data_IF_574839058497
#
_entry.id   IF_574839058497
#
_cell.length_a   1.000
_cell.length_b   1.000
_cell.length_c   1.000
_cell.angle_alpha   90.00
_cell.angle_beta   90.00
_cell.angle_gamma   90.00
#
_symmetry.space_group_name_H-M   'P 1'
#
loop_
_entity.id
_entity.type
_entity.pdbx_description
1 polymer ?
#
# COMPACT_ATOMS: atom_id res chain seq x y z
N UNK A 1 13.50 37.94 1.87
CA UNK A 1 12.53 37.81 3.29
C UNK A 1 10.67 37.52 2.66
N UNK A 2 10.58 36.55 2.75
CA UNK A 2 9.13 36.28 3.18
C UNK A 2 9.40 34.66 3.62
N UNK A 3 8.52 34.32 3.86
CA UNK A 3 8.62 32.62 4.95
C UNK A 3 7.83 31.66 4.33
N UNK A 4 8.79 30.83 3.91
CA UNK A 4 8.48 29.03 3.20
C UNK A 4 7.85 28.69 4.72
N UNK A 5 6.25 28.48 4.39
CA UNK A 5 5.73 27.64 5.35
C UNK A 5 5.71 26.76 4.75
N UNK A 6 6.25 25.33 5.56
CA UNK A 6 6.72 24.18 5.79
C UNK A 6 5.05 23.35 5.70
N UNK A 7 4.34 23.21 5.40
CA UNK A 7 3.23 22.31 5.40
C UNK A 7 3.35 21.33 5.54
N UNK A 8 3.01 20.02 6.64
CA UNK A 8 2.87 18.66 6.79
C UNK A 8 2.08 18.24 5.42
N UNK A 9 2.97 17.28 5.28
CA UNK A 9 2.14 16.41 4.41
C UNK A 9 2.67 15.05 5.41
N UNK A 10 1.31 15.00 5.14
CA UNK A 10 1.44 13.62 6.25
C UNK A 10 1.87 12.66 5.20
N UNK A 11 2.56 12.03 5.80
CA UNK A 11 3.66 10.74 5.05
C UNK A 11 3.11 9.48 4.40
N UNK A 12 2.44 9.85 3.55
CA UNK A 12 2.06 8.10 2.69
C UNK A 12 3.51 8.21 2.23
N UNK A 13 3.94 6.81 2.80
CA UNK A 13 5.48 6.55 2.80
C UNK A 13 4.93 5.30 1.53
N UNK A 14 4.95 5.80 0.56
CA UNK A 14 4.63 5.15 -0.89
C UNK A 14 6.10 4.49 -0.66
N UNK A 15 6.50 3.12 -0.75
CA UNK A 15 7.77 2.35 -0.92
C UNK A 15 7.98 2.60 -2.07
N UNK A 16 8.83 3.38 -2.59
CA UNK A 16 9.50 3.17 -3.73
C UNK A 16 10.71 2.59 -3.38
N UNK A 17 10.27 1.33 -4.31
CA UNK A 17 11.87 0.20 -4.65
C UNK A 17 11.79 0.18 -6.17
N UNK A 18 12.68 1.04 -6.82
CA UNK A 18 13.59 0.89 -7.69
C UNK A 18 14.82 -0.08 -7.73
N UNK A 19 14.38 -1.09 -8.73
CA UNK A 19 14.99 -2.39 -8.61
C UNK A 19 16.44 -2.35 -9.30
N UNK A 20 17.20 -0.90 -8.61
CA UNK A 20 18.87 -1.08 -8.50
C UNK A 20 19.49 -1.90 -8.01
N UNK A 21 19.82 -2.93 -8.63
CA UNK A 21 20.95 -3.41 -8.08
C UNK A 21 22.62 -2.53 -8.04
N UNK A 22 22.66 -2.36 -6.78
CA UNK A 22 24.40 -1.94 -6.31
C UNK A 22 24.59 -3.56 -5.44
N UNK A 23 25.14 -4.04 -5.53
CA UNK A 23 25.59 -5.15 -4.87
C UNK A 23 26.76 -4.62 -4.51
N UNK A 24 26.98 -3.58 -3.07
CA UNK A 24 28.60 -3.48 -2.54
C UNK A 24 28.64 -4.50 -1.99
N UNK A 25 29.63 -5.72 -2.79
CA UNK A 25 30.18 -6.45 -2.02
C UNK A 25 31.65 -5.99 -0.96
N UNK A 26 31.53 -5.16 -0.19
CA UNK A 26 32.68 -4.75 0.87
C UNK A 26 33.37 -6.67 1.64
N UNK A 27 34.70 -6.55 1.42
CA UNK A 27 34.84 -7.35 1.96
C UNK A 27 35.05 -7.23 3.39
N UNK A 28 35.08 -8.47 4.36
CA UNK A 28 35.34 -8.29 5.92
C UNK A 28 36.83 -8.10 6.31
N UNK A 29 36.49 -6.88 6.91
CA UNK A 29 37.61 -6.54 7.85
C UNK A 29 37.41 -7.07 9.51
N UNK A 30 38.03 -7.71 10.07
CA UNK A 30 37.56 -8.46 11.34
C UNK A 30 37.61 -7.21 12.43
N UNK A 31 37.82 -5.84 12.26
CA UNK A 31 37.88 -5.00 13.15
C UNK A 31 36.74 -4.27 13.34
N UNK A 32 35.55 -4.00 12.46
CA UNK A 32 34.61 -2.97 12.58
C UNK A 32 33.36 -3.96 13.17
N UNK A 33 32.98 -3.69 13.61
CA UNK A 33 31.14 -3.79 14.37
C UNK A 33 30.61 -3.72 13.15
N UNK A 34 29.53 -4.13 12.63
CA UNK A 34 28.92 -4.20 11.56
C UNK A 34 28.09 -2.75 12.32
N UNK A 35 28.07 -1.67 11.37
CA UNK A 35 27.32 -0.28 11.58
C UNK A 35 25.38 -0.47 11.82
N UNK A 36 25.27 -1.91 11.09
CA UNK A 36 23.44 -2.20 11.36
C UNK A 36 23.52 -3.31 12.51
N UNK A 37 24.50 -3.41 13.43
CA UNK A 37 24.44 -4.63 14.74
C UNK A 37 23.48 -3.81 16.18
N UNK A 38 23.29 -2.50 15.89
CA UNK A 38 22.99 -2.05 17.12
C UNK A 38 21.26 -1.20 16.63
N UNK A 39 20.93 -1.57 15.52
CA UNK A 39 19.16 -0.95 15.16
C UNK A 39 18.47 -2.12 14.39
N UNK A 40 18.67 -3.22 15.03
CA UNK A 40 17.64 -3.86 14.92
C UNK A 40 16.25 -4.31 15.30
N UNK A 41 15.24 -4.83 14.77
CA UNK A 41 13.66 -4.71 15.07
C UNK A 41 13.86 -5.51 16.69
N UNK A 42 12.81 -5.34 17.55
CA UNK A 42 12.55 -5.42 18.90
C UNK A 42 12.78 -7.42 18.53
N UNK A 43 13.54 -8.11 19.47
CA UNK A 43 13.38 -9.57 19.22
C UNK A 43 11.67 -10.17 20.11
N UNK A 44 11.81 -11.17 19.19
CA UNK A 44 10.55 -11.75 19.62
C UNK A 44 10.66 -12.15 21.00
N UNK A 45 9.54 -12.65 21.72
CA UNK A 45 9.54 -13.12 23.38
C UNK A 45 10.58 -14.39 23.00
N UNK A 46 11.04 -14.62 24.40
CA UNK A 46 11.19 -16.00 24.39
C UNK A 46 10.13 -16.47 24.17
N UNK A 47 10.10 -18.20 23.70
CA UNK A 47 8.96 -18.89 23.50
C UNK A 47 8.61 -19.63 25.26
N UNK A 48 7.60 -19.72 25.76
CA UNK A 48 7.18 -20.28 27.20
C UNK A 48 5.97 -21.62 27.39
N UNK A 49 6.34 -21.98 27.70
CA UNK A 49 4.80 -23.21 28.34
C UNK A 49 3.89 -23.02 29.42
N UNK A 50 4.35 -22.00 30.07
CA UNK A 50 3.13 -21.24 30.75
C UNK A 50 1.71 -21.36 30.32
N UNK A 51 0.83 -22.02 31.00
CA UNK A 51 -0.32 -21.61 30.88
C UNK A 51 -0.87 -20.53 30.87
N UNK A 52 -1.99 -20.59 29.38
CA UNK A 52 -2.37 -19.26 28.88
C UNK A 52 -3.77 -19.41 29.13
N UNK A 53 -4.60 -17.80 29.63
CA UNK A 53 -6.16 -17.95 29.08
C UNK A 53 -6.07 -16.58 27.26
N UNK A 54 -6.91 -17.08 26.92
CA UNK A 54 -7.33 -16.92 25.58
C UNK A 54 -8.82 -16.05 25.51
N UNK A 55 -8.71 -14.97 25.55
CA UNK A 55 -10.21 -14.33 25.65
C UNK A 55 -10.37 -13.30 23.88
N UNK A 56 -11.56 -14.03 23.35
CA UNK A 56 -11.75 -13.54 22.07
C UNK A 56 -12.91 -12.41 22.38
N UNK A 57 -12.52 -11.13 21.56
CA UNK A 57 -13.20 -10.02 21.58
C UNK A 57 -13.05 -9.17 20.07
N UNK A 58 -13.45 -7.98 20.27
CA UNK A 58 -13.49 -6.94 18.93
C UNK A 58 -12.03 -6.36 18.95
N UNK A 59 -11.40 -6.48 19.81
CA UNK A 59 -10.03 -5.81 19.79
C UNK A 59 -9.19 -5.37 20.94
N UNK A 60 -7.96 -4.92 21.15
CA UNK A 60 -7.09 -4.57 22.69
C UNK A 60 -7.38 -2.94 22.65
N UNK A 61 -7.68 -2.74 24.11
CA UNK A 61 -7.34 -1.03 24.15
C UNK A 61 -6.34 -0.80 25.40
N UNK A 62 -5.05 -0.40 24.72
CA UNK A 62 -4.27 -0.04 25.20
C UNK A 62 -3.90 0.99 26.52
N UNK A 63 -4.89 1.86 26.30
CA UNK A 63 -5.43 3.00 27.59
C UNK A 63 -5.44 1.78 28.60
N UNK A 64 -6.85 1.29 28.83
CA UNK A 64 -7.52 0.50 29.86
C UNK A 64 -6.76 -1.05 30.14
N UNK A 65 -5.60 -1.01 29.79
CA UNK A 65 -4.93 -2.56 29.82
C UNK A 65 -6.17 -3.68 28.92
N UNK A 66 -6.79 -3.79 27.90
CA UNK A 66 -8.33 -4.49 28.26
C UNK A 66 -8.88 -5.06 27.05
N UNK A 67 -9.57 -6.47 27.05
CA UNK A 67 -9.88 -6.86 26.00
C UNK A 67 -11.40 -5.82 25.24
N UNK A 68 -11.08 -5.36 24.60
CA UNK A 68 -12.53 -4.43 24.18
C UNK A 68 -13.52 -5.50 23.70
N UNK A 69 -14.98 -5.46 23.86
CA UNK A 69 -16.14 -6.33 23.84
C UNK A 69 -15.96 -7.40 23.62
N UNK A 70 -15.22 -8.02 24.89
CA UNK A 70 -15.14 -9.76 24.65
C UNK A 70 -16.41 -10.46 24.25
N UNK A 71 -16.20 -11.36 23.59
CA UNK A 71 -17.39 -12.65 23.05
C UNK A 71 -16.92 -13.77 22.81
N UNK A 72 -18.15 -14.85 23.32
CA UNK A 72 -17.76 -16.21 22.94
C UNK A 72 -16.78 -16.75 21.86
N UNK A 73 -16.05 -18.00 22.15
CA UNK A 73 -15.56 -18.42 21.33
C UNK A 73 -16.29 -18.98 19.84
N UNK A 74 -17.51 -19.45 20.40
CA UNK A 74 -18.57 -19.77 19.47
C UNK A 74 -18.89 -18.87 18.43
N UNK A 75 -18.87 -17.47 18.69
CA UNK A 75 -18.94 -16.21 17.92
C UNK A 75 -17.91 -15.87 16.98
N UNK A 76 -16.78 -15.79 17.89
CA UNK A 76 -15.41 -16.26 17.39
C UNK A 76 -14.99 -17.17 16.28
N UNK A 77 -15.38 -18.28 16.38
CA UNK A 77 -15.34 -19.33 15.16
C UNK A 77 -16.30 -18.96 14.41
N UNK A 78 -17.70 -18.32 14.02
CA UNK A 78 -18.68 -17.59 13.37
C UNK A 78 -18.44 -16.79 12.43
N UNK A 79 -17.54 -15.89 13.55
CA UNK A 79 -16.68 -15.01 12.56
C UNK A 79 -15.84 -15.25 11.64
N UNK A 80 -14.82 -16.06 11.80
CA UNK A 80 -13.63 -16.58 11.63
C UNK A 80 -13.82 -17.35 10.32
N UNK A 81 -15.18 -18.20 10.34
CA UNK A 81 -15.64 -19.31 9.25
C UNK A 81 -16.57 -18.20 7.96
N UNK A 82 -17.44 -16.69 8.64
CA UNK A 82 -17.48 -15.90 7.47
C UNK A 82 -16.70 -15.20 7.17
N UNK A 83 -15.27 -15.09 7.13
CA UNK A 83 -14.25 -14.34 6.96
C UNK A 83 -14.28 -12.54 7.68
N UNK A 84 -15.12 -13.01 8.66
CA UNK A 84 -15.39 -11.33 9.38
C UNK A 84 -14.16 -11.30 10.32
N UNK A 85 -14.44 -10.02 11.33
CA UNK A 85 -13.05 -9.41 11.97
C UNK A 85 -13.20 -10.18 13.55
N UNK A 86 -12.22 -10.31 13.96
CA UNK A 86 -12.12 -10.76 15.39
C UNK A 86 -10.80 -10.52 16.23
N UNK A 87 -10.83 -10.35 17.49
CA UNK A 87 -9.35 -10.74 17.92
C UNK A 87 -8.96 -11.60 19.14
N UNK A 88 -8.11 -11.76 19.13
CA UNK A 88 -7.77 -13.18 20.38
C UNK A 88 -6.77 -12.18 21.18
N UNK A 89 -6.85 -11.88 22.50
CA UNK A 89 -6.21 -11.90 23.82
C UNK A 89 -5.25 -13.00 24.73
N UNK A 90 -3.77 -13.38 24.29
CA UNK A 90 -3.40 -14.17 25.08
C UNK A 90 -2.75 -13.73 26.41
N UNK A 91 -3.31 -14.04 27.03
CA UNK A 91 -2.58 -14.04 28.72
C UNK A 91 -1.67 -14.99 29.29
N UNK A 92 -0.44 -14.49 29.86
CA UNK A 92 0.08 -15.68 30.28
C UNK A 92 0.37 -14.91 31.70
N UNK A 93 -0.12 -15.51 32.85
CA UNK A 93 -0.02 -15.14 34.35
C UNK A 93 -0.63 -13.60 34.84
N UNK A 94 -2.24 -13.93 34.14
CA UNK A 94 -3.02 -12.81 34.08
C UNK A 94 -2.86 -11.65 33.42
N UNK A 95 -1.74 -11.62 32.48
CA UNK A 95 -0.85 -10.29 32.08
C UNK A 95 -0.68 -10.57 30.51
N UNK A 96 -1.58 -9.58 29.68
CA UNK A 96 -1.34 -9.72 28.18
C UNK A 96 0.20 -9.72 27.85
N UNK A 97 0.06 -11.19 26.89
CA UNK A 97 1.23 -11.08 26.06
C UNK A 97 1.64 -10.80 24.50
N UNK A 98 0.28 -11.30 24.20
CA UNK A 98 0.17 -10.74 22.76
C UNK A 98 -1.21 -10.60 22.24
N UNK A 99 -1.33 -9.73 21.30
CA UNK A 99 -2.86 -9.81 20.82
C UNK A 99 -3.33 -9.97 19.35
N UNK A 100 -3.78 -11.16 19.03
CA UNK A 100 -4.19 -11.22 17.52
C UNK A 100 -5.42 -10.49 16.81
N UNK A 101 -4.80 -10.25 15.84
CA UNK A 101 -5.87 -9.79 15.29
C UNK A 101 -6.39 -10.34 13.66
N UNK A 102 -7.66 -10.44 13.52
CA UNK A 102 -7.86 -11.90 12.31
C UNK A 102 -9.24 -10.81 11.55
N UNK A 103 -8.97 -11.00 9.87
CA UNK A 103 -10.08 -10.47 9.02
C UNK A 103 -9.56 -11.16 7.39
N UNK A 104 -10.39 -12.52 7.28
CA UNK A 104 -10.35 -13.14 6.17
C UNK A 104 -10.47 -12.41 4.79
N UNK A 105 -11.46 -11.43 4.99
CA UNK A 105 -12.24 -10.85 4.08
C UNK A 105 -11.33 -9.75 3.68
N UNK A 106 -10.27 -9.70 4.22
CA UNK A 106 -8.96 -8.41 4.06
C UNK A 106 -7.56 -9.83 3.79
N UNK A 107 -7.75 -10.79 3.96
CA UNK A 107 -6.72 -11.68 3.61
C UNK A 107 -5.68 -11.57 5.23
N UNK A 108 -6.17 -11.14 6.14
CA UNK A 108 -5.08 -10.75 7.25
C UNK A 108 -5.34 -11.25 8.58
N UNK A 109 -4.64 -11.64 9.02
CA UNK A 109 -3.82 -11.92 10.47
C UNK A 109 -2.57 -11.30 10.99
N UNK A 110 -2.74 -10.65 12.60
CA UNK A 110 -1.31 -10.35 12.56
C UNK A 110 -1.53 -9.93 14.31
N UNK A 111 -0.01 -10.82 14.39
CA UNK A 111 0.10 -10.82 16.15
C UNK A 111 1.12 -9.61 16.31
N UNK A 112 0.22 -9.16 17.98
CA UNK A 112 1.62 -8.13 18.10
C UNK A 112 2.07 -8.47 19.71
N UNK A 113 3.00 -8.13 20.20
CA UNK A 113 3.58 -8.46 21.15
C UNK A 113 3.08 -7.13 22.49
N UNK A 114 2.85 -7.26 23.56
CA UNK A 114 2.68 -6.42 24.19
C UNK A 114 3.98 -6.37 25.23
N UNK A 115 4.06 -5.00 25.83
CA UNK A 115 5.15 -4.67 27.06
C UNK A 115 4.35 -5.22 28.21
N UNK A 116 4.83 -4.81 29.59
CA UNK A 116 4.34 -4.92 30.83
C UNK A 116 3.82 -3.64 31.03
N UNK A 117 3.59 -2.54 30.04
CA UNK A 117 3.07 -1.48 30.27
C UNK A 117 1.59 -1.57 29.37
N UNK A 118 1.58 -3.10 29.15
CA UNK A 118 0.24 -2.96 27.70
C UNK A 118 0.85 -2.39 26.24
N UNK A 119 1.96 -1.87 25.78
CA UNK A 119 2.41 -1.42 24.97
C UNK A 119 2.84 -2.47 23.60
N UNK A 120 2.06 -1.85 22.52
CA UNK A 120 3.14 -2.19 21.29
C UNK A 120 4.79 -2.42 21.17
N UNK A 121 5.42 -3.43 21.16
CA UNK A 121 6.60 -3.23 20.52
C UNK A 121 7.21 -4.05 19.55
N UNK A 122 6.00 -5.09 19.20
CA UNK A 122 6.75 -6.12 18.11
C UNK A 122 5.46 -6.41 17.49
N UNK A 123 4.90 -6.61 15.61
CA UNK A 123 4.18 -6.99 15.22
C UNK A 123 4.57 -7.85 14.15
N UNK A 124 3.97 -8.81 14.01
CA UNK A 124 4.54 -9.56 12.65
C UNK A 124 2.79 -9.60 12.09
N UNK A 125 2.89 -9.23 10.68
CA UNK A 125 1.46 -9.54 9.92
C UNK A 125 1.40 -10.31 8.75
N UNK A 126 0.51 -11.17 8.56
CA UNK A 126 0.01 -12.40 8.12
C UNK A 126 -0.83 -12.21 6.51
N UNK A 127 -0.18 -12.75 5.39
CA UNK A 127 -1.73 -13.00 4.93
C UNK A 127 -1.92 -14.06 4.61
N UNK A 128 -3.15 -14.26 4.55
CA UNK A 128 -3.47 -15.86 3.91
C UNK A 128 -3.82 -15.68 2.24
N UNK A 129 -3.31 -16.79 1.61
CA UNK A 129 -2.67 -16.93 0.49
C UNK A 129 -3.80 -18.03 -0.07
N UNK A 130 -4.28 -18.20 -1.28
CA UNK A 130 -5.40 -19.28 -1.80
C UNK A 130 -4.94 -20.57 -1.62
N UNK A 131 -3.67 -21.24 -1.12
CA UNK A 131 -3.25 -22.70 -0.81
C UNK A 131 -3.59 -22.78 0.91
N UNK A 132 -4.86 -21.49 1.38
CA UNK A 132 -4.57 -21.96 2.92
C UNK A 132 -3.91 -21.94 3.91
N UNK A 133 -2.58 -20.86 3.15
CA UNK A 133 -0.94 -20.74 4.52
C UNK A 133 -1.24 -19.30 4.58
N UNK A 134 -0.76 -19.32 5.95
CA UNK A 134 -0.24 -17.90 6.22
C UNK A 134 0.70 -17.53 5.79
N UNK A 135 1.41 -16.58 4.89
CA UNK A 135 2.81 -16.28 4.89
C UNK A 135 3.14 -14.87 5.12
N UNK A 136 4.31 -14.61 6.03
CA UNK A 136 5.40 -13.35 6.25
C UNK A 136 5.00 -12.25 5.27
N UNK A 137 3.86 -11.12 5.59
CA UNK A 137 4.18 -10.15 4.72
C UNK A 137 4.61 -8.51 5.13
N UNK A 138 4.44 -8.53 6.88
CA UNK A 138 4.97 -7.50 7.55
C UNK A 138 5.64 -7.45 8.68
N UNK A 139 6.99 -7.58 9.17
CA UNK A 139 7.15 -7.37 10.47
C UNK A 139 7.30 -5.94 10.84
N UNK A 140 6.93 -5.75 12.08
CA UNK A 140 6.97 -4.02 12.52
C UNK A 140 7.74 -4.11 13.91
N UNK A 141 8.41 -2.95 14.21
CA UNK A 141 8.89 -2.77 15.80
C UNK A 141 8.62 -1.22 15.69
N UNK A 142 8.61 -1.05 17.22
CA UNK A 142 8.42 0.15 17.73
C UNK A 142 8.76 0.75 18.96
N UNK A 143 10.03 1.42 18.87
CA UNK A 143 10.76 2.14 19.85
C UNK A 143 9.79 2.96 20.87
N UNK A 144 9.51 2.52 22.19
CA UNK A 144 8.93 3.26 22.67
C UNK A 144 9.29 4.47 24.09
N UNK A 145 10.08 5.21 24.11
CA UNK A 145 10.97 6.03 25.19
C UNK A 145 10.06 5.55 26.59
N UNK A 146 10.89 5.50 27.91
CA UNK A 146 10.11 4.96 29.00
C UNK A 146 9.17 5.70 29.70
N UNK A 147 8.77 7.34 29.12
CA UNK A 147 7.63 7.78 29.13
C UNK A 147 6.35 8.14 28.16
N UNK A 148 6.90 7.42 27.18
CA UNK A 148 5.47 6.95 26.02
C UNK A 148 5.10 6.47 26.20
N UNK A 149 3.83 7.29 26.10
CA UNK A 149 2.01 6.32 26.46
C UNK A 149 1.90 5.47 25.14
N UNK A 150 1.39 4.73 24.97
CA UNK A 150 1.00 3.71 23.46
C UNK A 150 0.09 4.89 22.74
N UNK A 151 1.02 5.92 21.86
CA UNK A 151 0.38 6.59 20.74
C UNK A 151 0.11 5.61 19.37
N UNK A 152 -1.14 5.36 18.66
CA UNK A 152 -0.67 4.77 17.39
C UNK A 152 0.11 5.63 16.75
N UNK A 153 1.50 5.68 17.07
CA UNK A 153 2.60 6.21 16.58
C UNK A 153 2.91 4.99 15.11
N UNK A 154 3.30 5.93 13.81
CA UNK A 154 4.11 5.05 12.94
C UNK A 154 5.30 4.09 13.56
N UNK A 155 5.62 2.66 13.25
CA UNK A 155 6.30 1.53 13.64
C UNK A 155 8.08 2.23 13.53
N UNK A 156 8.99 2.27 14.06
CA UNK A 156 10.38 2.88 13.89
C UNK A 156 11.44 2.17 12.98
N UNK A 157 10.41 0.88 12.87
CA UNK A 157 11.38 -0.33 11.65
C UNK A 157 10.05 -1.08 10.79
N UNK A 158 10.52 -1.11 9.99
CA UNK A 158 9.47 -1.85 9.11
C UNK A 158 10.73 -2.89 7.92
N UNK A 159 9.86 -4.10 8.34
CA UNK A 159 10.37 -5.32 7.30
C UNK A 159 9.53 -5.77 6.49
N UNK A 160 9.73 -5.51 4.90
CA UNK A 160 8.30 -6.11 3.72
C UNK A 160 8.83 -7.39 3.33
N UNK A 161 8.54 -8.35 3.07
CA UNK A 161 8.42 -9.44 2.50
C UNK A 161 7.27 -9.35 1.30
N UNK A 162 8.15 -9.09 -0.11
CA UNK A 162 7.25 -9.32 -1.51
C UNK A 162 7.40 -10.72 -2.16
N UNK A 163 6.54 -11.08 -2.40
CA UNK A 163 6.79 -12.68 -3.12
C UNK A 163 6.34 -12.60 -4.92
N UNK A 164 6.10 -13.50 -5.65
CA UNK A 164 6.08 -14.01 -6.81
C UNK A 164 4.39 -14.51 -6.74
N UNK A 165 3.72 -14.74 -7.17
CA UNK A 165 2.55 -15.26 -7.58
C UNK A 165 2.14 -17.01 -7.47
N UNK A 166 3.12 -17.12 -6.71
CA UNK A 166 3.38 -19.13 -6.60
C UNK A 166 3.48 -18.54 -4.88
N UNK A 167 3.83 -17.35 -4.49
CA UNK A 167 4.29 -17.50 -2.61
C UNK A 167 5.62 -17.20 -2.55
N UNK A 168 6.16 -17.52 -3.64
CA UNK A 168 8.26 -17.82 -3.24
C UNK A 168 8.58 -16.21 -3.00
N UNK A 169 9.44 -16.10 -1.84
CA UNK A 169 9.70 -14.99 -1.55
C UNK A 169 10.93 -14.35 -2.55
N UNK A 170 10.05 -13.02 -3.18
CA UNK A 170 10.83 -12.21 -4.26
C UNK A 170 11.93 -10.98 -3.65
N UNK A 171 11.73 -10.62 -2.61
CA UNK A 171 12.85 -9.72 -1.93
C UNK A 171 12.20 -9.53 -0.14
N UNK A 172 13.19 -9.22 0.62
CA UNK A 172 12.74 -8.74 1.86
C UNK A 172 13.67 -6.96 2.33
N UNK A 173 13.02 -6.01 1.86
CA UNK A 173 12.97 -4.51 1.93
C UNK A 173 13.36 -4.25 3.85
N UNK A 174 14.03 -3.81 3.89
CA UNK A 174 14.07 -3.42 5.86
C UNK A 174 14.18 -1.68 5.66
N UNK A 175 13.08 -1.14 6.51
CA UNK A 175 12.97 0.38 6.60
C UNK A 175 13.04 0.90 7.96
N UNK A 176 14.08 1.27 8.63
CA UNK A 176 14.53 1.71 10.41
C UNK A 176 14.60 3.24 10.43
N UNK A 177 13.75 4.06 10.92
CA UNK A 177 14.34 5.56 11.66
C UNK A 177 15.41 4.59 13.01
N UNK A 178 16.49 5.69 12.45
CA UNK A 178 18.29 5.80 13.05
C UNK A 178 17.94 6.46 14.67
N UNK A 179 18.04 5.99 15.48
CA UNK A 179 18.28 6.91 17.14
C UNK A 179 19.00 8.28 16.88
N UNK A 180 19.39 8.54 15.72
CA UNK A 180 20.07 10.01 15.09
C UNK A 180 19.01 10.57 14.54
N UNK A 181 17.92 9.96 14.11
CA UNK A 181 16.67 10.45 13.28
C UNK A 181 17.10 10.35 11.76
N UNK A 182 17.94 10.03 10.92
CA UNK A 182 18.01 8.94 10.09
C UNK A 182 17.45 8.30 9.75
N UNK A 183 17.20 7.76 8.22
CA UNK A 183 16.71 6.48 8.09
C UNK A 183 17.48 5.78 7.31
N UNK A 184 17.41 4.35 7.28
CA UNK A 184 18.34 3.29 7.22
C UNK A 184 17.36 2.31 5.85
N UNK A 185 17.44 2.42 4.71
CA UNK A 185 16.79 1.73 3.84
C UNK A 185 17.58 0.36 2.94
N UNK A 186 17.46 -0.78 3.15
CA UNK A 186 18.48 -1.81 3.09
C UNK A 186 17.45 -3.31 2.29
N UNK A 187 17.92 -4.11 1.89
CA UNK A 187 17.71 -5.61 1.36
C UNK A 187 17.97 -6.58 1.84
N UNK A 188 17.74 -7.86 2.21
CA UNK A 188 18.52 -8.68 2.75
C UNK A 188 18.19 -10.27 1.87
N UNK A 189 18.52 -11.41 2.22
CA UNK A 189 17.82 -12.91 2.09
C UNK A 189 17.21 -12.94 3.40
N UNK A 190 15.92 -13.62 3.09
CA UNK A 190 15.65 -13.97 4.12
C UNK A 190 16.15 -15.31 5.28
N UNK A 191 16.98 -15.68 4.44
CA UNK A 191 17.55 -16.70 5.51
C UNK A 191 18.59 -16.13 6.39
N UNK A 192 18.93 -14.79 5.82
CA UNK A 192 20.23 -13.64 6.36
C UNK A 192 19.16 -12.87 8.09
N UNK A 193 18.01 -13.29 7.95
CA UNK A 193 16.71 -12.51 8.99
C UNK A 193 17.35 -13.07 10.07
N UNK A 194 17.61 -11.98 11.24
CA UNK A 194 17.64 -12.49 12.62
C UNK A 194 16.51 -12.60 13.37
N UNK A 195 16.38 -13.91 13.81
CA UNK A 195 14.99 -14.50 14.50
C UNK A 195 13.81 -14.08 13.09
N UNK A 196 13.54 -14.91 12.53
CA UNK A 196 12.29 -14.68 11.61
C UNK A 196 11.31 -15.19 12.09
N UNK A 197 10.51 -14.73 12.09
CA UNK A 197 8.64 -14.89 12.38
C UNK A 197 8.64 -16.34 12.06
N UNK A 198 7.32 -17.28 11.86
CA UNK A 198 6.76 -18.21 11.35
C UNK A 198 6.50 -18.38 10.26
N UNK A 199 7.11 -18.98 9.05
CA UNK A 199 6.77 -18.33 7.76
C UNK A 199 6.16 -19.64 6.72
N UNK A 200 4.99 -19.27 6.28
CA UNK A 200 4.32 -20.34 5.63
C UNK A 200 4.03 -21.83 6.44
N UNK A 201 2.94 -21.01 7.39
CA UNK A 201 2.50 -21.63 8.53
C UNK A 201 0.82 -22.23 8.01
N UNK A 202 0.55 -23.48 8.25
CA UNK A 202 -1.24 -23.61 8.47
C UNK A 202 -2.04 -22.30 9.26
N UNK A 203 -3.05 -22.22 8.73
CA UNK A 203 -4.17 -20.95 9.26
C UNK A 203 -4.43 -22.00 10.40
N UNK A 204 -4.17 -21.18 11.66
CA UNK A 204 -4.30 -21.91 13.27
C UNK A 204 -6.33 -21.88 13.08
N UNK A 205 -6.76 -22.83 13.76
CA UNK A 205 -7.82 -22.98 14.50
C UNK A 205 -8.40 -21.61 15.49
N UNK A 206 -9.08 -21.14 15.78
CA UNK A 206 -9.34 -20.18 16.33
C UNK A 206 -8.84 -20.06 17.95
N UNK A 207 -8.22 -21.44 18.74
CA UNK A 207 -7.41 -21.58 19.43
C UNK A 207 -6.37 -21.92 19.71
N UNK A 208 -6.19 -21.95 18.13
CA UNK A 208 -4.50 -22.20 18.07
C UNK A 208 -3.81 -21.11 18.09
N UNK A 209 -4.39 -20.09 18.08
CA UNK A 209 -3.39 -18.89 17.59
C UNK A 209 -2.23 -18.49 18.67
N UNK A 210 -2.41 -18.83 20.28
CA UNK A 210 -1.18 -18.81 20.79
C UNK A 210 0.14 -19.44 20.70
N UNK A 211 -0.17 -20.55 19.73
CA UNK A 211 1.05 -21.20 19.23
C UNK A 211 1.61 -20.49 18.44
N UNK A 212 1.40 -19.22 17.54
CA UNK A 212 1.81 -18.88 16.39
C UNK A 212 2.45 -17.48 17.11
N UNK A 213 2.04 -16.94 18.34
CA UNK A 213 2.81 -15.94 19.05
C UNK A 213 4.12 -16.90 20.27
N UNK A 214 4.22 -17.99 20.18
CA UNK A 214 5.26 -18.64 20.92
C UNK A 214 4.63 -18.93 22.20
N UNK A 215 3.46 -18.98 22.34
CA UNK A 215 2.95 -19.48 23.98
C UNK A 215 2.06 -20.99 23.43
N UNK A 216 3.46 -21.77 24.05
CA UNK A 216 2.98 -23.37 23.90
C UNK A 216 2.71 -23.67 24.60
N UNK A 217 2.28 -23.34 26.15
CA UNK A 217 1.46 -23.36 27.27
C UNK A 217 0.17 -24.36 27.52
N UNK A 218 -0.53 -24.90 28.48
CA UNK A 218 -2.20 -25.52 28.51
C UNK A 218 -2.79 -24.25 28.10
N UNK A 219 -3.90 -24.17 27.17
CA UNK A 219 -4.60 -23.02 26.65
C UNK A 219 -5.92 -22.93 27.23
N UNK A 220 -6.25 -22.01 27.88
CA UNK A 220 -7.86 -21.92 29.14
C UNK A 220 -8.37 -20.73 28.11
N UNK A 221 -9.63 -20.80 26.88
CA UNK A 221 -10.70 -19.96 27.37
C UNK A 221 -11.60 -19.62 28.12
N UNK A 222 -11.08 -17.54 28.20
CA UNK A 222 -12.10 -16.94 29.13
C UNK A 222 -13.93 -17.11 28.30
N UNK A 223 -14.73 -17.27 29.20
CA UNK A 223 -16.24 -17.23 28.56
C UNK A 223 -16.36 -15.90 28.60
N UNK A 224 -17.57 -15.49 27.29
CA UNK A 224 -17.63 -14.08 27.08
C UNK A 224 -19.69 -14.14 26.60
N UNK A 225 -20.05 -13.49 25.98
CA UNK A 225 -21.42 -13.29 25.35
C UNK A 225 -21.39 -13.78 23.95
N UNK A 226 -22.63 -14.31 24.01
CA UNK A 226 -22.93 -15.27 22.53
C UNK A 226 -23.05 -13.94 21.51
N UNK A 227 -23.07 -12.94 21.60
CA UNK A 227 -23.11 -11.17 20.79
C UNK A 227 -22.09 -11.26 19.93
N UNK A 228 -22.40 -10.44 18.81
CA UNK A 228 -21.51 -10.08 17.60
C UNK A 228 -21.13 -8.67 18.41
N UNK A 229 -20.12 -8.32 18.58
CA UNK A 229 -19.73 -6.81 18.92
C UNK A 229 -19.96 -5.71 17.63
N UNK A 230 -20.89 -4.53 18.54
CA UNK A 230 -21.20 -3.82 17.11
C UNK A 230 -20.06 -3.54 16.22
N UNK A 231 -18.90 -2.79 17.07
CA UNK A 231 -17.87 -2.17 16.66
C UNK A 231 -16.62 -2.66 16.77
N UNK A 232 -15.62 -2.55 15.81
CA UNK A 232 -13.92 -2.49 15.99
C UNK A 232 -13.46 -1.95 16.62
N UNK A 233 -11.98 -2.15 17.39
CA UNK A 233 -11.56 -0.78 17.67
C UNK A 233 -10.00 -0.82 16.48
N UNK A 234 -9.91 -1.24 15.66
CA UNK A 234 -8.76 -1.16 14.13
C UNK A 234 -9.70 -1.50 13.29
N UNK A 235 -9.14 -1.62 12.05
CA UNK A 235 -9.32 -1.36 10.69
C UNK A 235 -8.72 -2.52 10.16
N UNK A 236 -8.98 -3.92 8.98
CA UNK A 236 -8.28 -4.46 8.43
C UNK A 236 -7.29 -3.61 7.64
N UNK A 237 -6.44 -4.02 7.34
CA UNK A 237 -5.62 -3.27 6.07
C UNK A 237 -6.24 -3.53 4.45
N UNK A 238 -6.76 -2.45 3.57
CA UNK A 238 -6.72 -2.64 2.41
C UNK A 238 -6.42 -1.62 1.70
N UNK A 239 -5.75 -2.38 0.17
CA UNK A 239 -4.98 -1.40 -0.64
C UNK A 239 -6.00 -0.24 -1.18
N UNK A 240 -5.18 1.06 -1.81
CA UNK A 240 -5.53 2.27 -2.15
C UNK A 240 -6.80 2.11 -2.50
N UNK A 241 -7.86 2.69 -2.45
CA UNK A 241 -9.61 2.73 -3.04
C UNK A 241 -9.43 4.19 -3.71
N UNK A 242 -10.57 3.91 -4.48
CA UNK A 242 -10.91 5.30 -5.84
C UNK A 242 -11.54 5.76 -4.96
N UNK A 243 -11.05 7.15 -5.04
CA UNK A 243 -12.02 8.35 -4.72
C UNK A 243 -12.60 9.24 -5.67
N UNK A 244 -13.90 9.53 -5.81
CA UNK A 244 -14.40 10.13 -6.43
C UNK A 244 -13.66 10.93 -8.23
N UNK A 245 -13.68 9.51 -8.49
CA UNK A 245 -13.02 9.13 -9.49
C UNK A 245 -13.69 9.40 -10.83
N UNK A 246 -15.02 9.55 -10.61
CA UNK A 246 -15.80 9.98 -11.92
C UNK A 246 -15.99 11.59 -11.53
N UNK A 247 -15.52 12.14 -10.31
CA UNK A 247 -16.19 13.52 -10.66
C UNK A 247 -14.44 14.17 -10.67
N UNK A 248 -13.48 13.55 -10.56
CA UNK A 248 -12.01 13.66 -10.77
C UNK A 248 -11.70 13.76 -12.47
N UNK A 249 -12.72 13.10 -13.40
CA UNK A 249 -12.78 12.84 -14.76
C UNK A 249 -13.60 13.33 -15.32
N UNK A 250 -14.90 14.37 -14.77
CA UNK A 250 -16.03 15.35 -15.49
C UNK A 250 -15.59 16.75 -15.20
N UNK A 251 -15.49 17.40 -16.69
CA UNK A 251 -15.07 18.93 -16.82
C UNK A 251 -16.33 19.22 -16.04
N UNK A 252 -15.77 20.89 -15.07
CA UNK A 252 -16.67 21.59 -14.67
C UNK A 252 -16.84 20.89 -13.08
N UNK A 253 -16.82 19.51 -12.65
CA UNK A 253 -17.16 19.08 -11.62
C UNK A 253 -16.02 19.80 -10.27
N UNK A 254 -16.52 19.95 -9.45
CA UNK A 254 -15.95 20.97 -8.07
C UNK A 254 -15.82 19.84 -6.95
N UNK A 255 -14.51 20.55 -6.53
CA UNK A 255 -14.09 20.24 -4.91
C UNK A 255 -13.76 21.16 -4.19
N UNK A 256 -14.41 21.05 -2.91
CA UNK A 256 -14.19 22.06 -1.68
C UNK A 256 -13.26 21.19 -0.63
N UNK A 257 -12.07 22.01 -0.62
CA UNK A 257 -11.15 21.40 0.43
C UNK A 257 -11.39 21.82 1.62
N UNK A 258 -10.41 21.27 2.81
CA UNK A 258 -10.63 21.13 4.20
C UNK A 258 -10.72 22.54 4.60
N UNK A 259 -9.84 23.55 3.65
CA UNK A 259 -10.04 24.81 4.06
C UNK A 259 -10.42 25.94 3.32
N UNK A 260 -11.81 25.33 2.40
CA UNK A 260 -12.57 26.48 2.31
C UNK A 260 -12.21 26.71 0.81
N UNK A 261 -10.98 26.68 0.26
CA UNK A 261 -11.23 26.68 -1.43
C UNK A 261 -11.71 25.85 -2.31
N UNK A 262 -12.48 26.32 -3.41
CA UNK A 262 -12.85 25.39 -4.65
C UNK A 262 -12.27 25.47 -5.69
N UNK A 263 -11.64 24.26 -5.66
CA UNK A 263 -11.27 23.97 -7.39
C UNK A 263 -12.34 23.27 -8.13
N UNK A 264 -12.05 23.99 -9.15
CA UNK A 264 -12.74 22.77 -10.32
C UNK A 264 -12.13 22.51 -11.63
N UNK A 265 -12.66 21.44 -11.92
CA UNK A 265 -12.03 20.30 -13.02
C UNK A 265 -12.32 20.69 -14.33
N UNK A 266 -10.94 20.98 -15.44
CA UNK A 266 -11.28 21.23 -16.52
C UNK A 266 -10.79 19.92 -17.30
N UNK A 267 -11.35 19.69 -18.49
CA UNK A 267 -10.86 18.76 -19.30
C UNK A 267 -10.23 19.43 -20.75
N UNK A 268 -9.27 18.37 -21.01
CA UNK A 268 -8.52 18.83 -22.22
C UNK A 268 -8.09 17.21 -23.02
N UNK A 269 -8.58 17.64 -24.51
CA UNK A 269 -8.77 16.57 -24.99
C UNK A 269 -7.15 16.11 -25.65
N UNK A 270 -6.75 14.98 -25.39
CA UNK A 270 -5.30 14.67 -26.10
C UNK A 270 -5.04 13.88 -27.47
N UNK A 271 -6.13 13.38 -27.74
CA UNK A 271 -6.55 12.77 -28.85
C UNK A 271 -7.33 11.45 -28.83
N UNK A 272 -6.31 10.96 -29.66
CA UNK A 272 -5.82 9.38 -29.47
C UNK A 272 -4.60 9.22 -29.31
N UNK A 273 -4.82 7.73 -28.20
CA UNK A 273 -3.34 7.01 -28.77
C UNK A 273 -4.01 5.16 -28.75
N UNK A 274 -2.44 4.77 -29.85
CA UNK A 274 -2.58 3.43 -30.84
C UNK A 274 -1.97 2.69 -29.69
N UNK A 275 -3.05 1.38 -29.56
CA UNK A 275 -2.11 0.23 -28.63
C UNK A 275 -2.42 -0.85 -29.45
N UNK A 276 -1.41 -1.37 -31.09
CA UNK A 276 -0.98 -2.18 -31.13
C UNK A 276 -0.99 -3.77 -30.73
N UNK A 277 -0.88 -3.80 -28.84
CA UNK A 277 -0.46 -4.80 -28.32
C UNK A 277 -1.95 -5.08 -27.42
N UNK A 278 -2.75 -4.01 -27.17
CA UNK A 278 -3.64 -4.10 -26.64
C UNK A 278 -3.36 -3.50 -24.77
N UNK A 279 -2.07 -3.48 -24.78
CA UNK A 279 -1.43 -3.46 -22.89
C UNK A 279 -1.16 -2.22 -22.88
N UNK A 280 -1.51 -1.78 -21.90
CA UNK A 280 -1.29 0.01 -22.05
C UNK A 280 -0.18 0.14 -20.75
N UNK A 281 0.97 0.82 -20.98
CA UNK A 281 2.32 0.78 -20.21
C UNK A 281 1.68 2.42 -19.39
N UNK A 282 1.64 2.45 -18.18
CA UNK A 282 1.99 3.99 -17.72
C UNK A 282 3.41 3.98 -16.89
N UNK A 283 4.21 5.11 -17.55
CA UNK A 283 5.66 4.66 -16.94
C UNK A 283 6.10 5.99 -17.07
N UNK A 284 7.08 5.78 -16.35
CA UNK A 284 8.25 8.03 -16.72
C UNK A 284 8.65 8.07 -17.75
N UNK A 285 8.33 8.92 -18.77
CA UNK A 285 9.00 9.25 -19.91
C UNK A 285 10.60 9.21 -20.03
N UNK A 286 11.11 9.48 -19.25
CA UNK A 286 12.55 9.79 -19.38
C UNK A 286 13.47 8.19 -19.12
N UNK A 287 12.78 7.70 -18.38
CA UNK A 287 13.13 5.51 -18.04
C UNK A 287 12.40 5.04 -19.14
N UNK A 288 11.44 4.88 -20.08
CA UNK A 288 11.14 4.37 -21.58
C UNK A 288 12.07 2.94 -22.06
N UNK A 289 13.52 3.44 -22.01
CA UNK A 289 14.42 2.40 -22.21
C UNK A 289 14.38 1.06 -21.20
N UNK A 290 13.88 1.20 -19.70
CA UNK A 290 13.88 0.09 -18.83
C UNK A 290 12.80 -0.24 -18.90
N UNK A 291 12.84 -1.30 -19.09
CA UNK A 291 11.41 -2.77 -18.70
C UNK A 291 10.92 -2.23 -17.57
N UNK A 292 9.66 -1.33 -17.96
CA UNK A 292 8.68 -1.82 -17.15
C UNK A 292 7.46 -2.25 -17.41
N UNK A 293 6.74 -2.78 -16.26
CA UNK A 293 5.27 -3.80 -16.50
C UNK A 293 4.36 -3.02 -17.22
N UNK A 294 3.75 -3.22 -17.69
CA UNK A 294 2.52 -2.76 -18.55
C UNK A 294 1.14 -2.98 -17.71
N UNK A 295 -0.22 -2.52 -17.31
CA UNK A 295 -1.17 -3.25 -17.20
C UNK A 295 -1.46 -4.02 -17.46
N UNK A 296 -2.25 -5.31 -16.16
CA UNK A 296 -2.24 -6.94 -16.64
C UNK A 296 -3.39 -6.77 -17.25
N UNK A 297 -4.65 -5.63 -17.52
CA UNK A 297 -6.39 -5.83 -17.83
C UNK A 297 -5.79 -4.92 -19.33
N UNK A 298 -5.99 -6.32 -20.01
CA UNK A 298 -5.58 -5.99 -21.80
C UNK A 298 -6.87 -5.66 -21.94
N UNK A 299 -7.10 -4.63 -23.32
CA UNK A 299 -8.19 -4.48 -24.31
C UNK A 299 -7.51 -4.94 -26.24
N UNK A 300 -8.52 -4.47 -26.53
CA UNK A 300 -8.21 -4.99 -27.88
C UNK A 300 -7.53 -4.39 -28.38
N UNK A 301 -6.76 -4.94 -29.71
CA UNK A 301 -5.49 -3.52 -30.12
C UNK A 301 -6.77 -2.59 -31.42
N UNK A 302 -5.92 -1.48 -30.59
CA UNK A 302 -7.23 -0.18 -31.13
C UNK A 302 -6.43 1.25 -31.32
N UNK A 303 -7.61 1.96 -31.80
CA UNK A 303 -7.17 3.95 -30.91
C UNK A 303 -7.97 3.82 -30.26
N UNK A 304 -7.48 4.69 -28.95
CA UNK A 304 -8.46 4.76 -27.83
C UNK A 304 -8.13 6.29 -27.39
N UNK A 305 -9.45 6.93 -27.50
CA UNK A 305 -9.67 8.51 -26.84
C UNK A 305 -8.77 9.02 -25.71
N UNK A 306 -8.04 9.86 -25.62
CA UNK A 306 -6.87 10.22 -24.29
C UNK A 306 -7.60 11.39 -23.78
N UNK A 307 -7.91 11.85 -22.78
CA UNK A 307 -8.04 13.55 -22.20
C UNK A 307 -7.09 13.48 -20.87
N UNK A 308 -6.56 14.31 -20.44
CA UNK A 308 -6.06 15.31 -19.61
C UNK A 308 -6.57 15.93 -18.92
N UNK A 309 -6.84 16.31 -17.52
CA UNK A 309 -7.88 16.61 -16.52
C UNK A 309 -6.82 17.47 -15.66
N UNK A 310 -7.42 18.67 -15.56
CA UNK A 310 -6.36 19.92 -14.81
C UNK A 310 -7.86 20.29 -13.69
N UNK A 311 -7.11 20.85 -12.79
CA UNK A 311 -7.91 21.56 -11.58
C UNK A 311 -7.27 23.23 -11.40
N UNK A 312 -8.25 23.99 -11.12
CA UNK A 312 -7.86 25.47 -11.45
C UNK A 312 -8.18 25.76 -9.51
N UNK A 313 -8.11 26.52 -9.24
CA UNK A 313 -8.65 27.17 -7.99
C UNK A 313 -9.45 28.56 -8.79
N UNK A 314 -11.29 28.77 -7.72
CA UNK A 314 -11.85 29.27 -8.31
C UNK A 314 -11.05 30.44 -7.93
N UNK A 315 -11.01 31.40 -9.13
CA UNK A 315 -10.44 32.65 -8.76
C UNK A 315 -8.95 33.16 -9.08
N UNK A 316 -8.36 32.43 -9.15
CA UNK A 316 -7.06 32.08 -9.67
C UNK A 316 -6.56 31.18 -10.91
N UNK A 317 -7.18 31.28 -11.98
CA UNK A 317 -6.64 30.25 -13.00
C UNK A 317 -5.58 30.33 -13.38
N UNK A 318 -4.74 30.42 -13.07
CA UNK A 318 -3.11 30.59 -13.30
C UNK A 318 -2.51 29.37 -12.61
N UNK A 319 -2.81 28.44 -11.66
CA UNK A 319 -2.46 27.76 -10.39
C UNK A 319 -3.26 26.77 -11.27
N UNK A 320 -2.71 25.69 -12.31
CA UNK A 320 -3.35 24.56 -12.84
C UNK A 320 -2.38 23.28 -12.52
N UNK A 321 -2.82 22.16 -11.59
CA UNK A 321 -2.46 21.11 -11.77
C UNK A 321 -3.00 20.07 -12.38
N UNK A 322 -1.95 18.82 -13.16
CA UNK A 322 -2.73 18.10 -13.75
C UNK A 322 -3.20 17.25 -12.62
N UNK A 323 -4.23 16.37 -12.51
CA UNK A 323 -5.44 15.69 -11.44
C UNK A 323 -5.35 13.89 -11.93
N UNK A 324 -5.75 14.23 -13.42
CA UNK A 324 -6.03 12.77 -13.68
C UNK A 324 -5.85 12.54 -15.39
N UNK A 325 -5.30 11.69 -16.10
CA UNK A 325 -5.57 10.98 -17.45
C UNK A 325 -6.51 9.98 -17.50
N UNK A 326 -6.84 10.18 -18.44
CA UNK A 326 -8.45 9.43 -18.87
C UNK A 326 -7.89 8.49 -20.41
N UNK A 327 -7.69 7.31 -20.26
CA UNK A 327 -7.75 6.54 -21.79
C UNK A 327 -9.24 5.92 -21.47
N UNK A 328 -10.15 6.54 -22.23
CA UNK A 328 -11.23 5.80 -22.67
C UNK A 328 -11.56 4.44 -23.91
N UNK A 329 -11.89 3.41 -23.35
CA UNK A 329 -12.03 1.90 -24.27
C UNK A 329 -13.37 2.02 -24.80
N UNK A 330 -14.64 2.03 -24.14
CA UNK A 330 -16.14 2.31 -24.54
C UNK A 330 -16.72 3.55 -23.56
N UNK A 331 -17.79 4.15 -24.58
CA UNK A 331 -18.94 4.85 -24.18
C UNK A 331 -19.56 4.38 -23.05
N UNK A 332 -19.18 3.23 -22.46
CA UNK A 332 -20.43 2.67 -21.67
C UNK A 332 -19.96 3.20 -20.28
N UNK A 333 -21.19 3.29 -19.57
CA UNK A 333 -21.04 3.83 -18.48
C UNK A 333 -19.83 3.11 -17.54
N UNK A 334 -19.31 3.53 -16.48
CA UNK A 334 -18.93 2.59 -15.21
C UNK A 334 -19.71 2.45 -14.10
N UNK A 335 -19.83 1.12 -13.88
CA UNK A 335 -20.73 0.42 -12.76
C UNK A 335 -19.80 0.19 -11.58
N UNK A 336 -18.25 0.19 -11.78
CA UNK A 336 -17.51 -0.24 -10.58
C UNK A 336 -16.04 0.31 -11.01
N UNK A 337 -15.40 0.95 -10.02
CA UNK A 337 -13.55 1.06 -10.08
C UNK A 337 -13.17 0.42 -9.01
N UNK A 338 -11.82 0.00 -10.02
CA UNK A 338 -11.10 -1.53 -9.09
C UNK A 338 -9.43 -0.60 -9.44
N UNK A 339 -8.49 -1.11 -8.33
CA UNK A 339 -6.99 -0.79 -8.84
C UNK A 339 -6.85 -1.61 -9.68
N UNK A 340 -5.94 -0.91 -11.30
CA UNK A 340 -5.72 -1.80 -12.01
C UNK A 340 -4.42 -2.30 -12.04
N UNK A 341 -4.17 -3.50 -11.70
CA UNK A 341 -2.59 -4.33 -11.39
C UNK A 341 -1.28 -3.78 -12.62
N UNK A 342 -0.52 -3.96 -12.35
CA UNK A 342 0.74 -4.11 -13.14
C UNK A 342 0.85 -5.93 -13.69
N UNK A 343 1.58 -5.90 -14.93
CA UNK A 343 1.51 -7.50 -15.26
C UNK A 343 2.57 -8.46 -14.17
N UNK A 344 2.12 -9.12 -13.32
CA UNK A 344 3.11 -9.85 -12.19
C UNK A 344 2.60 -9.59 -10.92
N UNK A 345 1.94 -8.08 -10.36
CA UNK A 345 2.04 -7.71 -9.52
C UNK A 345 0.85 -9.15 -8.44
N UNK A 346 0.53 -8.74 -7.30
CA UNK A 346 0.04 -9.96 -6.16
C UNK A 346 -0.68 -8.95 -5.18
N UNK A 347 -1.92 -8.83 -5.29
CA UNK A 347 -2.84 -8.02 -4.48
C UNK A 347 -2.34 -7.98 -3.00
N UNK A 348 -2.53 -9.34 -3.11
CA UNK A 348 -2.24 -10.06 -1.26
C UNK A 348 -0.72 -8.98 -0.79
N UNK A 349 0.15 -8.41 -1.40
CA UNK A 349 1.39 -7.13 -1.37
C UNK A 349 1.03 -6.03 -1.09
N UNK A 350 -0.29 -5.79 -1.22
CA UNK A 350 -0.49 -4.47 -0.84
C UNK A 350 -1.00 -3.83 0.37
N UNK A 351 -0.26 -3.47 0.73
CA UNK A 351 -0.80 -2.59 2.59
C UNK A 351 -1.93 -1.42 2.49
N UNK A 352 -2.06 -1.05 3.65
CA UNK A 352 -3.07 -0.13 4.07
C UNK A 352 -2.68 1.00 3.18
N UNK A 353 -3.66 1.57 2.26
CA UNK A 353 -3.50 2.71 1.50
C UNK A 353 -2.18 2.33 0.32
N UNK A 354 -1.62 1.55 0.01
CA UNK A 354 -1.32 1.00 -0.99
C UNK A 354 -1.44 0.54 -2.06
N UNK A 355 -0.79 0.92 -3.17
CA UNK A 355 -0.88 0.35 -4.89
C UNK A 355 0.44 -0.04 -5.70
N UNK A 356 0.34 -0.56 -6.89
CA UNK A 356 1.28 -0.32 -7.75
C UNK A 356 1.21 0.67 -8.28
N UNK A 357 2.11 0.89 -9.36
CA UNK A 357 2.56 1.68 -9.93
C UNK A 357 4.00 1.58 -10.38
N UNK A 358 3.65 1.85 -11.88
CA UNK A 358 5.87 2.24 -12.28
C UNK A 358 6.59 3.35 -11.80
N UNK A 359 7.57 3.75 -11.60
CA UNK A 359 8.44 4.95 -10.78
C UNK A 359 8.50 5.90 -11.75
N UNK A 360 8.25 7.32 -10.83
CA UNK A 360 8.05 8.82 -11.73
C UNK A 360 9.37 9.44 -11.21
N UNK A 361 10.24 10.05 -11.83
CA UNK A 361 11.38 10.58 -11.31
C UNK A 361 10.97 11.77 -11.96
N UNK A 362 11.13 12.50 -13.15
CA UNK A 362 10.93 13.50 -13.77
C UNK A 362 9.48 13.89 -13.68
N UNK A 363 8.39 14.03 -12.85
CA UNK A 363 7.53 14.44 -12.33
C UNK A 363 6.50 14.57 -13.58
N UNK A 364 6.30 13.57 -14.73
CA UNK A 364 5.70 13.66 -15.70
C UNK A 364 5.56 12.01 -16.01
N UNK A 365 4.49 11.75 -16.78
CA UNK A 365 3.95 10.50 -16.88
C UNK A 365 3.82 10.14 -18.46
N UNK A 366 4.04 9.02 -18.93
CA UNK A 366 3.78 8.71 -20.02
C UNK A 366 2.90 7.43 -20.43
N UNK A 367 1.32 7.71 -21.70
CA UNK A 367 0.71 6.37 -21.92
C UNK A 367 1.14 6.49 -23.05
N UNK A 368 1.43 4.82 -23.17
CA UNK A 368 2.39 4.32 -24.48
C UNK A 368 1.68 2.55 -24.52
N UNK A 369 1.73 2.18 -25.79
CA UNK A 369 1.22 0.55 -25.89
C UNK A 369 3.19 -0.24 -25.22
N UNK A 370 3.08 -0.61 -24.47
CA UNK A 370 3.87 -1.97 -23.82
C UNK A 370 5.13 -2.06 -25.42
N UNK A 371 4.67 -2.70 -26.42
CA UNK A 371 5.42 -2.68 -27.27
C UNK A 371 6.24 -1.58 -27.74
N UNK A 372 5.62 0.06 -27.51
CA UNK A 372 6.24 0.80 -28.12
C UNK A 372 7.27 1.75 -27.71
N UNK A 373 7.53 1.28 -26.67
CA UNK A 373 8.64 2.33 -26.10
C UNK A 373 10.19 2.34 -26.55
N UNK A 374 10.73 1.48 -27.69
CA UNK A 374 12.00 1.20 -28.33
C UNK A 374 11.43 2.69 -29.13
N UNK A 375 10.31 2.93 -29.81
CA UNK A 375 9.94 3.37 -30.83
C UNK A 375 10.69 4.98 -30.83
N UNK A 376 10.77 5.72 -29.91
CA UNK A 376 10.88 6.70 -29.37
C UNK A 376 12.08 7.30 -28.58
N UNK A 377 13.31 8.09 -29.68
CA UNK A 377 14.21 8.64 -29.12
C UNK A 377 14.33 8.97 -27.91
N UNK A 378 15.13 8.72 -26.87
CA UNK A 378 14.98 9.75 -25.51
C UNK A 378 15.36 11.18 -25.85
N UNK A 379 15.98 11.65 -26.76
CA UNK A 379 16.04 12.85 -27.01
C UNK A 379 14.89 13.62 -27.42
N UNK A 380 13.93 13.28 -28.18
CA UNK A 380 12.57 13.42 -28.65
C UNK A 380 11.81 13.60 -27.10
N UNK A 381 11.71 12.48 -26.47
CA UNK A 381 11.09 12.42 -25.15
C UNK A 381 11.46 13.64 -24.30
N UNK A 382 12.59 13.45 -24.04
CA UNK A 382 13.35 15.06 -23.14
C UNK A 382 12.72 16.21 -23.55
N UNK A 383 12.66 16.35 -25.12
CA UNK A 383 12.07 17.65 -25.38
C UNK A 383 10.77 17.51 -25.22
N UNK A 384 9.72 16.70 -25.11
CA UNK A 384 8.43 16.64 -24.94
C UNK A 384 7.88 16.60 -23.18
N UNK A 385 8.43 16.54 -22.21
CA UNK A 385 8.99 16.59 -20.84
C UNK A 385 8.74 18.12 -20.54
N UNK A 386 9.01 19.20 -20.85
CA UNK A 386 9.18 20.27 -20.06
C UNK A 386 8.44 21.51 -21.02
N UNK A 387 7.83 22.20 -20.12
CA UNK A 387 6.50 23.50 -20.42
C UNK A 387 5.60 23.29 -20.20
N UNK A 388 4.70 24.47 -20.08
CA UNK A 388 3.25 24.29 -19.53
C UNK A 388 1.87 24.13 -20.19
N UNK A 389 2.53 23.32 -20.92
CA UNK A 389 1.34 22.44 -21.67
C UNK A 389 0.57 21.08 -21.18
N UNK A 390 -0.36 21.26 -20.86
CA UNK A 390 -1.31 19.69 -20.18
C UNK A 390 -0.77 18.47 -20.54
N UNK A 391 -0.39 18.52 -21.99
CA UNK A 391 0.35 17.31 -22.43
C UNK A 391 1.18 17.29 -23.77
N UNK A 392 2.25 16.44 -24.02
CA UNK A 392 2.51 16.29 -25.83
C UNK A 392 2.42 15.12 -26.07
N UNK A 393 2.16 15.47 -27.50
CA UNK A 393 2.36 13.93 -28.22
C UNK A 393 3.34 13.70 -29.47
N UNK A 394 3.77 12.39 -29.05
CA UNK A 394 4.71 11.38 -29.99
C UNK A 394 4.08 10.94 -30.63
N UNK A 395 3.98 10.71 -32.12
CA UNK A 395 4.01 9.37 -32.69
C UNK A 395 4.90 8.99 -33.77
N UNK A 396 4.83 7.40 -33.72
CA UNK A 396 5.88 6.89 -34.39
C UNK A 396 5.56 5.49 -34.85
N UNK A 397 5.37 5.22 -36.10
CA UNK A 397 5.30 3.92 -36.90
C UNK A 397 3.56 3.56 -36.31
N UNK A 398 3.45 2.65 -35.70
CA UNK A 398 2.50 2.44 -35.37
C UNK A 398 1.62 2.47 -34.01
N UNK A 399 2.42 3.02 -33.06
CA UNK A 399 2.03 3.80 -31.78
C UNK A 399 2.12 5.02 -31.33
N UNK A 400 1.47 5.38 -29.96
CA UNK A 400 1.68 6.98 -30.02
C UNK A 400 2.41 6.95 -28.14
N UNK A 401 3.19 8.15 -27.94
CA UNK A 401 3.70 7.88 -26.71
C UNK A 401 2.56 9.55 -26.18
N UNK A 402 1.29 9.75 -25.01
CA UNK A 402 1.70 10.79 -24.80
C UNK A 402 1.81 10.92 -23.60
N UNK A 403 2.79 12.27 -22.85
CA UNK A 403 3.07 12.21 -22.56
C UNK A 403 2.44 14.14 -21.08
N UNK A 404 2.03 13.50 -20.36
CA UNK A 404 1.35 14.34 -19.35
C UNK A 404 2.33 15.17 -18.14
N UNK A 405 2.68 15.77 -17.99
CA UNK A 405 3.14 16.49 -16.54
C UNK A 405 2.03 16.51 -15.48
N UNK A 406 2.57 15.71 -14.10
CA UNK A 406 2.54 15.42 -13.35
C UNK A 406 2.75 16.69 -12.14
N UNK A 407 2.88 16.63 -10.78
CA UNK A 407 2.84 17.03 -10.07
C UNK A 407 4.04 16.90 -9.36
N UNK A 408 4.74 15.59 -8.91
CA UNK A 408 5.58 15.14 -8.14
C UNK A 408 6.12 13.61 -8.95
N UNK A 409 7.42 13.95 -8.02
CA UNK A 409 7.66 12.29 -8.19
C UNK A 409 7.04 11.05 -7.43
N UNK A 410 7.23 9.71 -7.92
CA UNK A 410 6.48 9.18 -7.17
C UNK A 410 6.32 7.75 -7.82
N UNK A 411 4.86 7.44 -7.47
CA UNK A 411 4.09 6.45 -8.38
C UNK A 411 2.55 6.60 -8.38
N UNK A 412 1.70 6.70 -9.36
CA UNK A 412 0.76 6.86 -9.31
C UNK A 412 -0.29 5.75 -9.76
N UNK A 413 -1.56 5.49 -8.97
CA UNK A 413 -2.35 4.68 -9.21
C UNK A 413 -2.97 4.51 -10.62
N UNK A 414 -3.12 3.14 -10.76
CA UNK A 414 -4.21 3.57 -12.45
C UNK A 414 -5.77 2.66 -12.01
N UNK A 415 -6.76 3.08 -11.80
CA UNK A 415 -7.92 2.77 -11.83
C UNK A 415 -8.79 2.28 -13.17
N UNK A 416 -9.65 1.28 -13.11
CA UNK A 416 -9.75 0.60 -14.19
C UNK A 416 -11.37 0.57 -13.74
N UNK A 417 -12.60 1.75 -14.46
CA UNK A 417 -13.20 1.66 -14.59
C UNK A 417 -14.48 0.67 -15.40
N UNK A 418 -15.02 -0.30 -14.83
CA UNK A 418 -15.64 -0.89 -15.15
C UNK A 418 -17.23 -0.91 -15.66
N UNK A 419 -17.98 -1.37 -16.94
CA UNK A 419 -19.03 -1.40 -17.70
C UNK A 419 -20.01 -2.56 -16.73
N UNK A 420 -20.84 -2.70 -16.69
CA UNK A 420 -22.09 -3.24 -15.71
C UNK A 420 -22.01 -4.87 -16.32
N UNK A 421 -21.47 -5.18 -17.38
CA UNK A 421 -20.87 -6.42 -18.02
C UNK A 421 -19.62 -7.21 -17.50
N UNK A 422 -18.91 -6.27 -17.06
CA UNK A 422 -17.43 -6.05 -16.51
C UNK A 422 -16.32 -5.91 -17.07
N UNK A 423 -16.48 -5.62 -18.58
CA UNK A 423 -15.78 -5.43 -19.46
C UNK A 423 -15.01 -4.04 -19.11
N UNK A 424 -13.77 -3.80 -19.26
CA UNK A 424 -13.01 -1.96 -19.14
C UNK A 424 -13.33 -1.20 -20.04
N UNK A 425 -14.13 -0.21 -19.60
CA UNK A 425 -14.77 0.99 -20.19
C UNK A 425 -13.51 2.44 -20.32
N UNK A 426 -13.36 2.27 -19.55
CA UNK A 426 -11.44 3.44 -19.29
C UNK A 426 -10.80 3.39 -18.01
N UNK A 427 -9.41 3.26 -18.62
CA UNK A 427 -8.53 3.36 -17.58
C UNK A 427 -8.11 4.83 -16.94
N UNK A 428 -7.99 5.20 -15.76
CA UNK A 428 -7.51 6.85 -15.14
C UNK A 428 -6.68 6.92 -13.98
N UNK A 429 -5.67 7.51 -14.93
CA UNK A 429 -4.49 7.54 -14.20
C UNK A 429 -4.52 8.33 -13.38
N UNK A 430 -4.70 8.66 -11.57
CA UNK A 430 -4.46 9.52 -10.64
C UNK A 430 -3.50 10.24 -9.86
N UNK A 431 -3.47 11.35 -10.38
CA UNK A 431 -2.06 12.05 -9.78
C UNK A 431 -2.05 12.13 -8.44
N UNK A 432 -3.05 11.98 -7.71
CA UNK A 432 -3.07 12.25 -5.90
C UNK A 432 -2.91 13.15 -5.59
N UNK A 433 -3.33 14.30 -5.91
CA UNK A 433 -2.52 15.78 -5.66
C UNK A 433 -3.16 16.15 -4.26
N UNK A 434 -2.65 16.35 -3.46
CA UNK A 434 -2.59 16.91 -1.96
C UNK A 434 -4.03 17.15 -1.70
N UNK A 435 -4.57 18.48 -2.06
CA UNK A 435 -5.69 19.53 -2.27
C UNK A 435 -6.90 18.08 -2.41
N UNK A 436 -6.50 17.48 -3.34
CA UNK A 436 -7.99 16.16 -3.65
C UNK A 436 -8.06 15.59 -2.46
N UNK A 437 -6.83 14.67 -1.93
CA UNK A 437 -7.03 13.73 -0.96
C UNK A 437 -7.73 13.96 0.14
N UNK A 438 -8.57 15.02 0.97
CA UNK A 438 -9.18 15.28 1.36
C UNK A 438 -10.57 16.24 1.06
N UNK A 439 -10.50 16.92 -0.28
CA UNK A 439 -11.64 17.07 -0.97
C UNK A 439 -12.62 16.50 -0.95
N UNK A 440 -14.00 17.18 -1.14
CA UNK A 440 -15.27 16.75 -1.35
C UNK A 440 -15.97 17.07 -2.73
N UNK A 441 -16.38 16.77 -3.72
CA UNK A 441 -17.19 16.94 -4.62
C UNK A 441 -18.35 17.91 -3.73
N UNK A 442 -18.52 19.32 -4.49
CA UNK A 442 -19.35 20.48 -3.95
C UNK A 442 -20.61 20.78 -4.56
#
# INVERSE_FOLDING_TARGET
MSRRTAVMAGALGVALLTGGLLTQRRSRDPGNRDPFSDEHLPAAPDPTDEPVEVVHCAGWDAASRSPVSPMSEAVARKQDAAGGQYAVVVLAGGVARAVVEVCWAAHHAEVWFVDDRGRRYRGTAYRRWPDERLRVFEVRGWRSGPDARELAGEPTSRVRVRRHADGTIRTVSTDTELSGGGKLQTSRDWADWPDPPSENVPVPAVDGWPVLAGLTGPVTVRPGPDEVPAAFPWKPPHPLRPRHITELTTDGARFRTDDGRVLTVKQTSAGTIRLPSGKLLVADPGWLHVAAAPLAVPVAPGQYAVDVFQVAENGKPETTWTVACRMTVTDAPVASWELAPLEGDVALELGEGEFSGNPVDTATLALLDHTGSAAFPSGDVDTAMPGDAPFRRLSAGQTDVVVVPGWSDGSFPVWVGRAADGSPSRFVVDFLVPDLCTAEPA
#
